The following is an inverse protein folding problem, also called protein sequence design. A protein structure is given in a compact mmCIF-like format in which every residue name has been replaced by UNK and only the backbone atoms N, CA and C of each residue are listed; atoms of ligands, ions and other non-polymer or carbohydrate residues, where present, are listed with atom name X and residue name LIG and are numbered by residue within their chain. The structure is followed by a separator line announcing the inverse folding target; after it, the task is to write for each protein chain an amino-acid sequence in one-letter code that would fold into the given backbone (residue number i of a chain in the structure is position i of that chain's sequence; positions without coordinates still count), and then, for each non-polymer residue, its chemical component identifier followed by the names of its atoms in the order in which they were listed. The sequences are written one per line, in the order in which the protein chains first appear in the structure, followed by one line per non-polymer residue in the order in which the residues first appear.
data_IF_700843911805
#
_entry.id   IF_700843911805
#
_cell.length_a   1.000
_cell.length_b   1.000
_cell.length_c   1.000
_cell.angle_alpha   90.00
_cell.angle_beta   90.00
_cell.angle_gamma   90.00
#
_symmetry.space_group_name_H-M   'P 1'
#
loop_
_entity.id
_entity.type
_entity.pdbx_description
1 polymer ?
#
# COMPACT_ATOMS: atom_id res chain seq x y z
N UNK A 1 16.43 -34.17 38.24
CA UNK A 1 15.58 -33.81 37.87
C UNK A 1 15.80 -31.79 37.95
N UNK A 2 16.40 -31.43 36.75
CA UNK A 2 17.63 -30.35 36.64
C UNK A 2 16.73 -29.13 36.51
N UNK A 3 17.94 -28.51 37.61
CA UNK A 3 17.65 -26.66 37.97
C UNK A 3 17.46 -25.83 36.66
N UNK A 4 17.87 -26.39 35.22
CA UNK A 4 17.47 -26.32 33.77
C UNK A 4 16.19 -26.40 33.55
N UNK A 5 15.47 -26.52 34.32
CA UNK A 5 14.02 -27.31 34.07
C UNK A 5 13.38 -25.71 34.84
N UNK A 6 13.45 -25.97 36.29
CA UNK A 6 12.99 -24.65 36.48
C UNK A 6 13.34 -23.50 36.08
N UNK A 7 14.95 -23.18 35.65
CA UNK A 7 15.01 -21.76 34.84
C UNK A 7 13.71 -21.78 33.94
N UNK A 8 14.07 -22.93 32.92
CA UNK A 8 13.06 -22.63 31.72
C UNK A 8 11.22 -22.23 32.18
N UNK A 9 10.87 -22.81 33.25
CA UNK A 9 9.38 -22.38 33.94
C UNK A 9 9.42 -21.03 34.53
N UNK A 10 10.70 -20.24 35.06
CA UNK A 10 10.59 -19.48 35.14
C UNK A 10 10.63 -17.93 34.49
N UNK A 11 11.15 -18.85 32.96
CA UNK A 11 11.76 -17.59 32.30
C UNK A 11 10.45 -17.78 31.30
N UNK A 12 9.45 -19.37 31.07
CA UNK A 12 8.08 -19.07 30.30
C UNK A 12 7.02 -18.39 31.15
N UNK A 13 7.54 -18.09 32.60
CA UNK A 13 6.23 -17.38 33.24
C UNK A 13 6.53 -15.81 33.41
N UNK A 14 7.21 -15.71 32.45
CA UNK A 14 7.81 -14.03 32.76
C UNK A 14 7.98 -12.90 31.53
N UNK A 15 7.02 -13.85 30.62
CA UNK A 15 6.46 -13.42 29.37
C UNK A 15 5.56 -12.60 29.22
N UNK A 16 4.49 -13.01 30.10
CA UNK A 16 2.78 -12.93 30.30
C UNK A 16 2.96 -11.80 31.79
N UNK A 17 3.30 -10.58 31.50
CA UNK A 17 3.35 -9.31 32.08
C UNK A 17 4.01 -8.11 31.41
N UNK A 18 3.62 -8.13 29.84
CA UNK A 18 3.94 -6.75 29.37
C UNK A 18 2.57 -6.16 29.05
N UNK A 19 2.24 -5.42 29.76
CA UNK A 19 1.23 -4.56 30.17
C UNK A 19 1.03 -3.99 29.00
N UNK A 20 -0.22 -3.69 28.79
CA UNK A 20 -0.68 -3.08 27.21
C UNK A 20 0.51 -1.89 26.36
N UNK A 21 1.47 -2.30 25.56
CA UNK A 21 2.13 -1.37 25.27
C UNK A 21 1.90 -0.65 24.30
N UNK A 22 1.99 0.56 24.52
CA UNK A 22 1.68 1.67 23.36
C UNK A 22 0.88 1.18 21.94
N UNK A 23 -0.93 1.11 22.07
CA UNK A 23 -1.35 0.89 21.01
C UNK A 23 -1.78 2.10 20.10
N UNK A 24 -0.63 2.36 18.56
CA UNK A 24 -0.98 3.44 17.97
C UNK A 24 -2.01 2.90 16.78
N UNK A 25 -3.05 3.69 16.15
CA UNK A 25 -3.63 3.37 14.86
C UNK A 25 -3.90 4.31 14.40
N UNK A 26 -3.83 3.85 13.13
CA UNK A 26 -3.63 4.55 11.74
C UNK A 26 -4.19 4.47 10.80
N UNK A 27 -4.87 5.52 10.60
CA UNK A 27 -5.97 5.70 9.24
C UNK A 27 -5.78 6.52 7.85
N UNK A 28 -5.70 6.10 6.91
CA UNK A 28 -5.91 7.01 5.55
C UNK A 28 -7.30 6.73 5.48
N UNK A 29 -7.68 8.26 5.71
CA UNK A 29 -9.23 8.53 4.91
C UNK A 29 -9.51 8.62 3.53
N UNK A 30 -9.90 8.58 2.54
CA UNK A 30 -10.69 8.94 1.14
C UNK A 30 -11.30 9.76 1.57
N UNK A 31 -11.09 10.78 1.13
CA UNK A 31 -12.49 11.59 0.74
C UNK A 31 -13.51 11.95 -0.18
N UNK A 32 -14.78 11.95 -0.18
CA UNK A 32 -15.31 12.01 -1.86
C UNK A 32 -14.96 13.32 -2.74
N UNK A 33 -13.91 14.53 -2.36
CA UNK A 33 -13.21 15.09 -3.43
C UNK A 33 -12.02 14.98 -4.48
N UNK A 34 -11.61 13.77 -4.05
CA UNK A 34 -10.30 12.74 -4.30
C UNK A 34 -8.84 13.42 -3.67
N UNK A 35 -9.10 13.84 -2.28
CA UNK A 35 -8.18 13.58 -1.28
C UNK A 35 -7.84 12.46 -0.09
N UNK A 36 -6.95 12.04 0.41
CA UNK A 36 -6.78 11.67 1.60
C UNK A 36 -6.22 12.53 2.58
N UNK A 37 -6.29 12.12 3.52
CA UNK A 37 -5.83 12.51 5.19
C UNK A 37 -5.67 11.30 6.00
N UNK A 38 -4.64 11.13 6.82
CA UNK A 38 -3.82 10.30 7.29
C UNK A 38 -4.45 10.69 8.78
N UNK A 39 -4.53 10.37 9.86
CA UNK A 39 -5.07 10.56 11.06
C UNK A 39 -4.49 9.34 11.98
N UNK A 40 -3.22 10.02 12.94
CA UNK A 40 -3.13 8.68 13.86
C UNK A 40 -3.76 8.74 15.38
N UNK A 41 -4.40 8.29 16.12
CA UNK A 41 -4.72 7.65 17.29
C UNK A 41 -3.19 7.26 18.40
N UNK A 42 -2.69 7.58 19.12
CA UNK A 42 -2.10 6.96 19.96
C UNK A 42 -2.57 6.59 21.63
N UNK A 43 -2.72 5.45 21.96
CA UNK A 43 -3.57 4.96 23.09
C UNK A 43 -4.79 5.79 22.97
N UNK A 44 -5.55 5.30 22.28
CA UNK A 44 -7.08 5.74 21.97
C UNK A 44 -8.29 5.24 23.18
N UNK A 45 -9.08 5.84 23.85
CA UNK A 45 -10.06 4.93 24.63
C UNK A 45 -10.18 3.89 23.07
N UNK A 46 -11.01 2.45 23.94
CA UNK A 46 -11.93 1.45 23.43
C UNK A 46 -12.89 2.01 21.88
N UNK A 47 -13.11 3.02 22.37
CA UNK A 47 -14.30 3.78 20.96
C UNK A 47 -14.07 5.52 21.27
N UNK A 48 -14.76 5.50 20.70
CA UNK A 48 -14.47 7.16 20.61
C UNK A 48 -16.31 7.75 18.97
N UNK A 49 -17.21 8.63 19.78
CA UNK A 49 -17.98 8.79 19.02
C UNK A 49 -17.89 9.05 17.83
N UNK A 50 -18.66 8.93 16.16
CA UNK A 50 -18.30 8.82 15.14
C UNK A 50 -18.26 10.87 15.08
N UNK A 51 -18.97 11.69 15.66
CA UNK A 51 -18.41 13.03 15.43
C UNK A 51 -17.51 13.44 15.96
N UNK A 52 -16.56 13.28 17.00
CA UNK A 52 -15.39 13.61 17.57
C UNK A 52 -14.46 12.76 16.29
N UNK A 53 -14.80 11.56 15.70
CA UNK A 53 -13.33 11.53 14.05
C UNK A 53 -13.68 12.13 13.26
N UNK A 54 -15.01 12.68 12.82
CA UNK A 54 -14.94 13.81 11.74
C UNK A 54 -14.76 15.26 11.80
N UNK A 55 -14.89 15.44 13.35
CA UNK A 55 -14.38 16.60 13.57
C UNK A 55 -13.18 16.65 13.23
N UNK A 56 -12.19 15.81 13.73
CA UNK A 56 -10.61 15.66 14.03
C UNK A 56 -10.12 15.55 12.76
N UNK A 57 -11.00 14.32 11.83
CA UNK A 57 -10.93 14.53 10.02
C UNK A 57 -10.96 16.18 9.30
N UNK A 58 -12.45 16.49 9.95
CA UNK A 58 -12.19 17.86 9.34
C UNK A 58 -11.50 18.96 9.33
N UNK A 59 -10.46 18.82 10.63
CA UNK A 59 -9.47 19.29 11.09
C UNK A 59 -8.07 19.10 10.82
N UNK A 60 -7.71 17.75 10.21
CA UNK A 60 -6.47 18.11 9.84
C UNK A 60 -6.98 17.76 8.28
N UNK A 61 -7.75 17.61 7.74
CA UNK A 61 -7.97 18.01 6.21
C UNK A 61 -7.68 19.82 6.05
N UNK A 62 -8.87 20.47 6.72
CA UNK A 62 -8.79 21.81 6.94
C UNK A 62 -6.67 22.36 6.93
N UNK A 63 -5.98 21.69 8.02
CA UNK A 63 -4.86 22.30 8.03
C UNK A 63 -3.70 21.83 6.93
N UNK A 64 -4.07 20.16 5.72
CA UNK A 64 -3.23 20.10 5.05
C UNK A 64 -3.83 20.81 3.54
N UNK A 65 -5.40 20.99 3.39
CA UNK A 65 -5.23 21.43 2.18
C UNK A 65 -5.09 22.80 2.03
N UNK A 66 -4.99 23.63 3.46
CA UNK A 66 -3.99 24.78 3.27
C UNK A 66 -3.28 25.03 3.38
N UNK A 67 -2.51 23.94 2.97
CA UNK A 67 -0.91 24.08 2.60
C UNK A 67 -0.40 23.68 1.02
N UNK A 68 -1.35 22.94 0.61
CA UNK A 68 -1.42 22.08 -0.77
C UNK A 68 -2.61 22.61 -1.44
N UNK A 69 -2.82 24.15 -1.68
CA UNK A 69 -3.64 24.30 -2.54
C UNK A 69 -3.41 23.82 -4.12
N UNK A 70 -2.95 23.01 -4.62
CA UNK A 70 -3.06 22.74 -6.15
C UNK A 70 -3.45 23.06 -6.69
N UNK A 71 -4.11 24.17 -8.02
CA UNK A 71 -5.19 25.04 -8.45
C UNK A 71 -6.04 24.34 -9.27
N UNK A 72 -6.46 23.23 -8.75
CA UNK A 72 -7.64 22.39 -8.92
C UNK A 72 -8.66 23.02 -8.30
N UNK A 73 -9.43 23.26 -8.89
CA UNK A 73 -10.73 24.11 -7.62
C UNK A 73 -11.37 22.54 -7.03
N UNK A 74 -11.25 21.56 -5.69
CA UNK A 74 -11.95 20.26 -5.70
C UNK A 74 -13.42 20.23 -5.47
N UNK A 75 -14.47 19.56 -5.57
CA UNK A 75 -15.67 19.99 -4.91
C UNK A 75 -15.36 20.02 -3.05
N UNK A 76 -15.95 20.44 -2.26
CA UNK A 76 -16.26 20.66 -0.95
C UNK A 76 -17.43 19.15 -0.46
N UNK A 77 -16.50 19.08 0.83
CA UNK A 77 -17.01 18.16 1.72
C UNK A 77 -18.06 18.38 2.46
N UNK A 78 -19.46 17.62 2.48
CA UNK A 78 -20.41 18.29 2.97
C UNK A 78 -20.14 17.33 4.65
N UNK A 79 -18.95 18.22 5.26
CA UNK A 79 -19.18 17.75 6.97
C UNK A 79 -19.91 17.43 7.77
N UNK A 80 -21.03 18.28 7.30
CA UNK A 80 -22.24 18.63 8.34
C UNK A 80 -23.51 17.64 7.88
N UNK A 81 -23.73 16.75 6.59
CA UNK A 81 -24.52 15.92 6.15
C UNK A 81 -25.01 15.12 7.59
N UNK A 82 -25.95 14.58 7.55
CA UNK A 82 -26.27 13.44 8.53
C UNK A 82 -26.35 12.56 7.93
N UNK A 83 -25.99 12.10 6.93
CA UNK A 83 -25.99 10.93 5.79
C UNK A 83 -24.09 10.55 5.80
N UNK A 84 -23.55 11.10 6.91
CA UNK A 84 -22.05 10.95 6.88
C UNK A 84 -21.72 9.35 6.97
N UNK A 85 -20.91 8.71 6.70
CA UNK A 85 -20.76 7.49 7.43
C UNK A 85 -18.99 6.99 6.83
N UNK A 86 -17.96 6.12 7.15
CA UNK A 86 -16.83 5.82 6.83
C UNK A 86 -17.23 4.35 6.10
N UNK A 87 -16.50 4.01 5.20
CA UNK A 87 -16.57 2.60 4.67
C UNK A 87 -15.04 2.06 4.93
N UNK A 88 -15.27 0.60 5.60
CA UNK A 88 -13.59 0.23 5.76
C UNK A 88 -13.31 -1.01 4.66
N UNK A 89 -11.97 -1.53 4.38
CA UNK A 89 -11.81 -2.25 3.43
C UNK A 89 -12.94 -3.63 2.76
N UNK A 90 -13.79 -3.84 4.24
CA UNK A 90 -15.05 -5.05 4.19
C UNK A 90 -16.28 -4.67 3.89
N UNK A 91 -16.29 -3.74 3.42
CA UNK A 91 -18.05 -2.83 2.84
C UNK A 91 -18.57 -2.77 4.21
N UNK A 92 -17.95 -2.69 5.62
CA UNK A 92 -18.58 -2.06 6.42
C UNK A 92 -19.54 -0.85 6.57
N UNK A 93 -19.96 -0.61 6.81
CA UNK A 93 -20.67 1.36 7.30
C UNK A 93 -20.81 1.30 8.86
N UNK A 94 -19.51 2.54 9.05
CA UNK A 94 -19.42 2.73 9.96
C UNK A 94 -20.08 4.39 10.24
N UNK A 95 -21.22 4.53 11.11
CA UNK A 95 -22.02 5.79 11.76
C UNK A 95 -22.44 5.97 13.16
N UNK A 96 -22.09 5.34 13.97
CA UNK A 96 -22.09 5.79 15.16
C UNK A 96 -21.37 6.06 15.89
N UNK A 97 -20.43 5.10 16.12
CA UNK A 97 -19.08 5.01 16.85
C UNK A 97 -18.06 4.66 16.07
N UNK A 98 -16.87 4.79 16.21
CA UNK A 98 -15.47 4.36 15.78
C UNK A 98 -15.07 3.54 16.85
N UNK A 99 -15.44 2.10 16.64
CA UNK A 99 -14.81 1.30 17.84
C UNK A 99 -13.05 0.52 17.58
N UNK A 100 -12.42 0.84 18.14
CA UNK A 100 -10.54 0.83 17.67
C UNK A 100 -10.52 -0.50 17.42
N UNK A 101 -11.34 -1.52 18.84
CA UNK A 101 -10.65 -2.76 18.69
C UNK A 101 -11.18 -3.72 17.35
N UNK A 102 -11.35 -2.71 16.47
CA UNK A 102 -11.93 -3.84 15.26
C UNK A 102 -11.04 -3.53 14.31
N UNK A 103 -10.09 -2.80 14.63
CA UNK A 103 -9.00 -2.70 14.04
C UNK A 103 -7.59 -3.20 15.01
N UNK A 104 -6.48 -3.66 13.93
CA UNK A 104 -5.59 -3.79 14.07
C UNK A 104 -4.88 -3.28 14.53
N UNK A 105 -3.87 -2.86 16.08
CA UNK A 105 -3.20 -1.54 16.68
C UNK A 105 -1.58 -1.95 15.15
N UNK A 106 -0.82 -0.31 15.40
CA UNK A 106 0.47 -0.48 14.29
C UNK A 106 -0.03 -0.54 12.66
N UNK A 107 -1.07 -0.68 12.58
CA UNK A 107 -1.65 -1.31 10.96
C UNK A 107 -2.35 0.11 10.30
N UNK A 108 -2.05 0.42 9.36
CA UNK A 108 -2.37 1.48 8.28
C UNK A 108 -4.03 0.89 8.11
N UNK A 109 -5.11 1.37 8.04
CA UNK A 109 -6.53 1.15 7.78
C UNK A 109 -6.59 2.23 6.51
N UNK A 110 -7.33 1.75 5.95
CA UNK A 110 -7.93 2.97 4.56
C UNK A 110 -9.54 2.42 4.95
N UNK A 111 -10.30 3.77 4.81
CA UNK A 111 -11.43 4.29 5.30
C UNK A 111 -11.81 5.07 3.91
N UNK A 112 -13.41 5.05 3.15
CA UNK A 112 -13.99 5.45 2.65
C UNK A 112 -15.02 6.66 2.72
N UNK A 113 -14.47 7.81 3.03
CA UNK A 113 -15.64 8.92 3.72
C UNK A 113 -16.82 9.00 2.66
N UNK A 114 -17.60 8.92 3.09
CA UNK A 114 -19.41 9.47 2.28
C UNK A 114 -20.05 10.51 3.02
N UNK A 115 -20.31 11.65 2.32
CA UNK A 115 -20.72 12.93 2.47
C UNK A 115 -21.99 12.82 2.36
N UNK A 116 -22.69 11.56 1.61
CA UNK A 116 -24.53 11.40 0.95
C UNK A 116 -24.86 12.39 0.25
N UNK A 117 -23.32 12.51 -0.55
CA UNK A 117 -23.56 12.91 -2.38
C UNK A 117 -23.65 11.80 -3.33
N UNK A 118 -24.04 11.83 -4.59
CA UNK A 118 -23.82 10.98 -5.48
C UNK A 118 -22.48 11.11 -6.13
N UNK A 119 -22.21 12.18 -6.03
CA UNK A 119 -20.85 12.11 -6.84
C UNK A 119 -19.41 11.90 -5.62
N UNK A 120 -19.06 10.58 -5.86
CA UNK A 120 -17.69 10.13 -5.31
C UNK A 120 -16.47 9.74 -5.83
N UNK A 121 -15.51 10.38 -5.50
CA UNK A 121 -14.12 9.91 -5.98
C UNK A 121 -13.47 8.60 -5.93
N UNK A 122 -12.94 8.16 -7.19
CA UNK A 122 -12.40 6.86 -7.53
C UNK A 122 -10.33 7.06 -7.44
N UNK A 123 -10.49 8.27 -7.70
CA UNK A 123 -9.06 8.47 -7.69
C UNK A 123 -8.95 9.18 -6.57
N UNK A 124 -7.44 9.13 -5.60
CA UNK A 124 -7.06 10.24 -4.80
C UNK A 124 -5.46 10.17 -4.83
N UNK A 125 -5.23 11.64 -4.34
CA UNK A 125 -4.66 11.91 -4.78
C UNK A 125 -3.60 11.91 -3.33
N UNK A 126 -2.39 11.72 -4.05
CA UNK A 126 -0.70 11.20 -3.17
C UNK A 126 -1.43 9.94 -2.01
N UNK A 127 -2.22 9.23 -2.57
CA UNK A 127 -2.80 7.97 -1.99
C UNK A 127 -1.90 7.29 -1.40
N UNK A 128 -0.91 7.02 -2.33
CA UNK A 128 0.57 5.76 -2.06
C UNK A 128 1.76 6.63 -1.26
N UNK A 129 2.30 6.27 -0.57
CA UNK A 129 3.23 6.58 -0.06
C UNK A 129 4.35 5.51 -0.21
N UNK A 130 5.28 6.01 -1.24
CA UNK A 130 6.16 4.66 -1.97
C UNK A 130 7.67 5.26 -1.44
N UNK A 131 7.81 6.20 -0.53
CA UNK A 131 8.94 6.44 0.23
C UNK A 131 10.23 5.43 -0.06
N UNK A 132 11.22 5.17 -0.82
CA UNK A 132 12.24 4.24 -0.81
C UNK A 132 12.67 3.83 0.39
N UNK A 133 13.29 2.91 0.71
CA UNK A 133 13.93 2.40 2.20
C UNK A 133 15.26 2.50 1.29
N UNK A 134 15.78 3.85 1.95
CA UNK A 134 17.45 4.13 2.03
C UNK A 134 17.83 4.24 0.28
N UNK A 135 19.01 4.45 0.49
CA UNK A 135 19.72 5.42 -1.18
C UNK A 135 20.08 4.09 -2.23
N UNK A 136 18.76 3.58 -2.36
CA UNK A 136 18.93 2.34 -3.58
C UNK A 136 18.63 2.58 -4.77
N UNK A 137 18.72 3.90 -5.69
CA UNK A 137 18.61 4.18 -6.55
C UNK A 137 19.83 4.52 -7.28
N UNK A 138 20.94 3.99 -6.75
CA UNK A 138 22.33 4.04 -7.42
C UNK A 138 22.95 3.06 -7.96
N UNK A 139 22.58 1.90 -8.24
CA UNK A 139 22.37 0.37 -8.74
C UNK A 139 21.15 0.26 -9.49
N UNK A 140 21.21 0.65 -10.63
CA UNK A 140 20.84 0.03 -12.02
C UNK A 140 21.57 -0.61 -12.01
N UNK A 141 20.72 -1.97 -13.19
CA UNK A 141 21.89 -3.06 -14.25
C UNK A 141 22.52 -2.06 -14.95
N UNK A 142 23.88 -2.10 -15.52
CA UNK A 142 24.29 -1.50 -16.47
C UNK A 142 23.57 -1.88 -17.97
N UNK A 143 23.12 -3.26 -18.12
CA UNK A 143 22.53 -3.76 -19.17
C UNK A 143 21.27 -4.04 -18.76
N UNK A 144 20.11 -2.91 -18.04
CA UNK A 144 18.41 -3.16 -18.16
C UNK A 144 17.72 -2.74 -19.49
N UNK A 145 17.77 -3.88 -20.67
CA UNK A 145 16.87 -4.07 -21.80
C UNK A 145 15.22 -3.84 -21.25
N UNK A 146 14.34 -3.67 -22.47
CA UNK A 146 13.31 -3.93 -23.36
C UNK A 146 12.60 -5.35 -22.63
N UNK A 147 13.81 -6.51 -22.71
CA UNK A 147 13.20 -8.01 -23.09
C UNK A 147 13.48 -8.14 -21.08
N UNK A 148 14.59 -7.51 -20.77
CA UNK A 148 14.68 -8.02 -19.27
C UNK A 148 13.80 -7.18 -18.30
N UNK A 149 13.12 -5.92 -18.93
CA UNK A 149 12.13 -5.61 -17.94
C UNK A 149 10.24 -6.03 -18.24
N UNK A 150 10.07 -7.02 -19.28
CA UNK A 150 9.01 -6.82 -19.44
C UNK A 150 9.53 -9.12 -19.27
N UNK A 151 10.29 -9.41 -18.91
CA UNK A 151 9.97 -10.62 -18.02
C UNK A 151 10.34 -10.47 -16.78
N UNK A 152 10.66 -9.78 -16.16
CA UNK A 152 10.48 -8.97 -14.96
C UNK A 152 8.86 -8.79 -14.05
N UNK A 153 8.08 -8.19 -14.88
CA UNK A 153 6.63 -8.22 -15.22
C UNK A 153 5.98 -9.40 -14.96
N UNK A 154 6.44 -10.77 -16.11
CA UNK A 154 5.76 -11.75 -16.57
C UNK A 154 6.37 -12.50 -15.49
N UNK A 155 7.69 -12.47 -14.55
CA UNK A 155 8.14 -13.60 -13.46
C UNK A 155 7.16 -12.78 -11.81
N UNK A 156 6.89 -11.88 -11.82
CA UNK A 156 5.52 -11.19 -10.87
C UNK A 156 4.38 -12.00 -11.56
N UNK A 157 4.27 -11.89 -12.36
CA UNK A 157 2.86 -12.54 -12.82
C UNK A 157 2.76 -14.28 -12.72
N UNK A 158 3.80 -14.74 -13.05
CA UNK A 158 4.16 -16.24 -13.13
C UNK A 158 3.88 -16.83 -11.49
N UNK A 159 4.92 -15.97 -10.36
CA UNK A 159 4.88 -15.78 -9.09
C UNK A 159 3.24 -16.13 -8.62
N UNK A 160 2.41 -14.77 -9.06
CA UNK A 160 1.32 -14.42 -8.23
C UNK A 160 0.35 -15.82 -8.60
N UNK A 161 0.41 -16.44 -9.91
CA UNK A 161 -0.15 -17.37 -10.34
C UNK A 161 -0.23 -18.59 -9.75
N UNK A 162 0.85 -19.14 -9.26
CA UNK A 162 1.80 -20.02 -8.87
C UNK A 162 0.97 -20.04 -7.52
N UNK A 163 0.92 -19.23 -6.48
CA UNK A 163 0.45 -19.02 -5.34
C UNK A 163 -1.25 -19.56 -5.37
N UNK A 164 -1.50 -19.62 -6.42
CA UNK A 164 -2.77 -20.07 -6.64
C UNK A 164 -2.87 -21.68 -6.12
N UNK A 165 -4.33 -22.17 -5.60
CA UNK A 165 -4.48 -23.67 -5.34
C UNK A 165 -4.79 -24.26 -6.78
N UNK A 166 -4.35 -25.34 -7.68
CA UNK A 166 -4.35 -26.55 -8.24
C UNK A 166 -5.74 -26.03 -9.06
N UNK A 167 -6.76 -25.87 -7.90
CA UNK A 167 -7.99 -26.07 -8.94
C UNK A 167 -8.53 -24.93 -9.27
N UNK A 168 -7.47 -23.84 -9.59
CA UNK A 168 -7.95 -21.81 -9.76
C UNK A 168 -7.60 -22.15 -11.02
N UNK A 169 -7.96 -21.40 -11.94
CA UNK A 169 -7.88 -21.08 -13.42
C UNK A 169 -6.36 -20.44 -13.27
N UNK A 170 -4.93 -20.83 -13.69
CA UNK A 170 -4.18 -19.89 -14.10
C UNK A 170 -3.66 -19.20 -15.14
N UNK A 171 -3.87 -18.08 -14.67
CA UNK A 171 -3.87 -17.54 -16.87
C UNK A 171 -2.95 -16.54 -16.67
N UNK A 172 -2.06 -16.03 -17.36
CA UNK A 172 -1.46 -14.81 -18.11
C UNK A 172 -0.97 -14.26 -18.65
N UNK A 173 -1.68 -13.20 -19.54
CA UNK A 173 -2.17 -12.65 -20.89
C UNK A 173 -1.05 -11.36 -21.11
N UNK A 174 -0.39 -11.32 -21.69
CA UNK A 174 0.12 -10.35 -22.33
C UNK A 174 0.05 -10.15 -23.93
N UNK A 175 -0.53 -8.27 -23.92
CA UNK A 175 -0.75 -7.31 -24.71
C UNK A 175 0.27 -6.67 -24.65
N UNK A 176 0.57 -6.43 -26.46
CA UNK A 176 1.63 -5.61 -26.91
C UNK A 176 1.10 -4.62 -28.24
N UNK A 177 0.45 -3.88 -27.21
CA UNK A 177 0.45 -2.42 -28.50
C UNK A 177 1.09 -1.52 -28.66
N UNK A 178 0.71 -0.53 -29.54
CA UNK A 178 1.76 0.58 -30.20
C UNK A 178 2.35 1.35 -29.20
N UNK A 179 1.14 1.72 -27.82
CA UNK A 179 0.88 2.68 -26.97
C UNK A 179 1.00 2.22 -25.54
N UNK A 180 0.54 1.02 -25.51
CA UNK A 180 0.36 -0.05 -23.89
C UNK A 180 0.80 -1.20 -23.93
N UNK A 181 1.57 -1.43 -23.26
CA UNK A 181 2.13 -2.74 -22.88
C UNK A 181 0.50 -3.15 -21.39
N UNK A 182 -0.24 -4.36 -21.63
CA UNK A 182 -1.00 -4.93 -20.84
C UNK A 182 -0.68 -6.17 -20.22
N UNK A 183 -0.12 -6.63 -19.11
CA UNK A 183 -0.23 -7.51 -18.24
C UNK A 183 -0.89 -7.51 -17.32
N UNK A 184 -2.07 -9.18 -17.64
CA UNK A 184 -2.81 -9.54 -16.72
C UNK A 184 -3.12 -11.04 -16.01
N UNK A 185 -2.77 -11.16 -14.52
CA UNK A 185 -2.88 -12.27 -14.28
C UNK A 185 -4.28 -12.97 -13.54
N UNK A 186 -4.72 -14.00 -13.14
CA UNK A 186 -5.19 -14.41 -12.04
C UNK A 186 -4.44 -14.62 -10.55
N UNK A 187 -3.93 -14.51 -10.38
CA UNK A 187 -3.10 -14.31 -9.46
C UNK A 187 -4.10 -13.90 -7.98
N UNK A 188 -3.45 -14.22 -6.70
CA UNK A 188 -4.29 -13.69 -5.66
C UNK A 188 -4.51 -12.26 -5.49
N UNK A 189 -4.07 -11.56 -6.14
CA UNK A 189 -4.02 -10.21 -6.21
C UNK A 189 -3.71 -9.22 -4.80
N UNK A 190 -3.26 -8.00 -4.84
CA UNK A 190 -2.97 -7.13 -3.89
C UNK A 190 -3.79 -6.44 -3.63
N UNK A 191 -4.34 -5.72 -2.14
CA UNK A 191 -5.04 -5.14 -1.64
C UNK A 191 -4.68 -3.50 -0.96
N UNK A 192 -5.20 -2.95 0.51
CA UNK A 192 -4.41 -1.57 1.20
C UNK A 192 -4.02 -2.19 2.55
N UNK A 193 -3.90 -3.34 2.40
CA UNK A 193 -3.59 -3.92 3.86
C UNK A 193 -2.30 -3.85 4.22
N UNK A 194 -1.38 -3.68 5.15
CA UNK A 194 -0.22 -4.10 5.37
C UNK A 194 0.67 -5.45 4.81
N UNK A 195 -0.10 -6.44 5.07
CA UNK A 195 0.56 -7.75 4.82
C UNK A 195 0.66 -7.97 2.94
N UNK A 196 -0.84 -7.71 2.56
CA UNK A 196 -0.34 -7.96 0.97
C UNK A 196 -1.39 -6.56 0.08
N UNK A 197 -0.38 -5.49 0.80
CA UNK A 197 -0.23 -4.02 -0.22
C UNK A 197 0.23 -3.94 -1.42
N UNK A 198 -0.40 -3.39 -2.01
CA UNK A 198 -0.27 -2.76 -3.58
C UNK A 198 1.04 -1.72 -3.57
N UNK A 199 0.66 -1.06 -2.35
CA UNK A 199 2.10 -0.22 -1.91
C UNK A 199 3.29 -0.61 -1.67
N UNK A 200 3.76 -2.59 -1.52
CA UNK A 200 4.49 -2.79 -1.47
C UNK A 200 5.24 -3.53 -3.34
N UNK A 201 4.51 -3.05 -3.76
CA UNK A 201 4.74 -3.34 -5.55
C UNK A 201 5.32 -2.06 -6.09
N UNK A 202 4.99 -1.04 -5.58
CA UNK A 202 5.51 0.04 -5.78
C UNK A 202 6.86 0.60 -5.07
N UNK A 203 6.75 -0.06 -4.16
CA UNK A 203 7.80 0.22 -3.60
C UNK A 203 9.66 -0.01 -3.44
N UNK A 204 10.36 0.82 -4.37
CA UNK A 204 11.24 0.57 -4.11
C UNK A 204 12.34 -0.63 -3.17
N UNK A 205 12.53 -1.82 -3.44
CA UNK A 205 13.11 -2.28 -1.99
C UNK A 205 12.54 -3.40 -1.03
N UNK A 206 11.08 -3.17 -1.14
CA UNK A 206 9.79 -3.66 -0.43
C UNK A 206 9.48 -5.60 -1.47
N UNK A 207 10.24 -6.50 -0.86
CA UNK A 207 9.72 -7.45 -1.14
C UNK A 207 9.10 -7.94 -0.12
N UNK A 208 8.17 -8.75 0.02
CA UNK A 208 7.17 -10.19 0.82
C UNK A 208 7.76 -11.25 0.47
N UNK A 209 8.57 -11.33 -0.16
CA UNK A 209 9.19 -12.70 -0.41
C UNK A 209 10.81 -13.05 -0.35
N UNK A 210 11.58 -11.78 0.02
CA UNK A 210 12.97 -11.93 0.67
C UNK A 210 13.13 -13.39 1.59
N UNK A 211 12.30 -13.36 2.80
CA UNK A 211 12.33 -14.65 3.55
C UNK A 211 11.47 -15.96 2.87
N UNK A 212 11.31 -15.88 1.57
CA UNK A 212 10.66 -17.44 0.97
C UNK A 212 12.32 -17.79 -0.05
N UNK A 213 13.44 -17.22 -0.03
CA UNK A 213 14.58 -17.46 -0.52
C UNK A 213 15.09 -18.89 -0.42
N UNK A 214 14.63 -19.65 0.74
CA UNK A 214 15.23 -20.75 0.69
C UNK A 214 14.72 -21.71 0.62
N UNK A 215 13.08 -21.54 0.59
CA UNK A 215 12.72 -22.42 0.10
C UNK A 215 12.31 -22.58 -1.35
N UNK A 216 13.10 -21.88 -2.10
CA UNK A 216 13.79 -21.89 -3.84
C UNK A 216 14.59 -22.68 -4.29
N UNK A 217 15.36 -23.34 -2.94
CA UNK A 217 16.65 -24.18 -3.28
C UNK A 217 16.29 -25.68 -2.95
N UNK A 218 16.82 -26.65 -3.50
CA UNK A 218 16.47 -28.24 -3.37
C UNK A 218 15.20 -28.30 -3.73
N UNK A 219 14.54 -28.33 -4.75
CA UNK A 219 13.66 -29.54 -5.66
C UNK A 219 13.70 -30.34 -6.05
N UNK A 220 12.75 -30.95 -6.44
CA UNK A 220 12.86 -32.62 -7.35
C UNK A 220 12.47 -31.79 -8.68
N UNK A 221 13.19 -32.54 -9.33
CA UNK A 221 13.31 -32.35 -10.98
C UNK A 221 12.10 -32.58 -11.51
N UNK A 222 11.54 -31.86 -12.36
CA UNK A 222 12.36 -30.43 -12.89
C UNK A 222 10.93 -29.27 -12.34
N UNK A 223 12.11 -28.78 -11.22
CA UNK A 223 11.57 -27.78 -10.42
C UNK A 223 12.29 -26.62 -10.61
N UNK A 224 11.69 -25.46 -11.09
CA UNK A 224 12.25 -24.18 -10.28
C UNK A 224 11.00 -23.85 -9.41
N UNK A 225 10.44 -23.36 -8.40
CA UNK A 225 9.19 -22.97 -7.60
C UNK A 225 9.76 -21.53 -7.84
N UNK A 226 8.55 -21.09 -8.18
CA UNK A 226 8.97 -19.64 -9.42
C UNK A 226 9.19 -18.55 -8.10
N UNK A 227 9.75 -18.63 -7.31
CA UNK A 227 10.44 -17.49 -6.79
C UNK A 227 10.94 -16.34 -6.86
N UNK A 228 11.15 -15.53 -7.84
CA UNK A 228 12.00 -14.71 -8.76
C UNK A 228 12.08 -12.88 -8.20
N UNK A 229 10.73 -12.70 -6.88
CA UNK A 229 10.58 -11.30 -6.49
C UNK A 229 11.33 -11.06 -5.40
N UNK A 230 12.84 -11.29 -5.46
CA UNK A 230 13.58 -11.57 -4.45
C UNK A 230 13.83 -9.60 -3.86
N UNK A 231 14.10 -9.33 -5.05
CA UNK A 231 14.86 -7.65 -3.92
C UNK A 231 13.49 -6.28 -4.27
N UNK A 232 12.92 -6.93 -4.42
CA UNK A 232 11.61 -5.33 -4.56
C UNK A 232 11.77 -4.67 -5.91
N UNK A 233 12.55 -4.48 -6.69
CA UNK A 233 12.93 -3.98 -7.50
C UNK A 233 11.97 -3.91 -8.73
N UNK A 234 12.24 -4.98 -9.24
CA UNK A 234 11.72 -5.50 -10.86
C UNK A 234 9.94 -4.85 -10.82
N UNK A 235 9.11 -4.69 -10.25
CA UNK A 235 8.23 -3.70 -10.65
C UNK A 235 8.48 -2.75 -10.96
N UNK A 236 8.49 -1.81 -10.08
CA UNK A 236 8.65 0.04 -10.33
C UNK A 236 9.85 -0.07 -11.65
N UNK A 237 10.86 -0.71 -11.21
CA UNK A 237 12.20 -0.59 -12.36
C UNK A 237 11.52 -0.55 -13.98
N UNK A 238 11.13 -2.04 -14.00
CA UNK A 238 10.59 -2.54 -15.35
C UNK A 238 9.64 -1.61 -15.84
N UNK A 239 8.85 -0.91 -15.00
CA UNK A 239 7.53 0.11 -15.16
C UNK A 239 8.18 0.79 -16.33
N UNK A 240 9.41 1.48 -15.19
CA UNK A 240 10.17 2.39 -15.90
C UNK A 240 10.93 2.66 -16.72
N UNK A 241 11.39 1.19 -17.16
CA UNK A 241 12.48 1.05 -18.24
C UNK A 241 11.90 0.48 -19.45
N UNK A 242 9.48 0.24 -19.56
CA UNK A 242 8.87 0.08 -20.59
C UNK A 242 8.08 1.11 -20.87
N UNK A 243 8.10 2.21 -20.03
CA UNK A 243 7.27 3.33 -20.25
C UNK A 243 7.52 4.29 -19.33
N UNK A 244 6.79 5.30 -19.85
CA UNK A 244 6.75 6.43 -18.98
C UNK A 244 6.09 6.76 -17.87
N UNK A 245 4.61 5.76 -18.33
CA UNK A 245 3.40 5.52 -16.90
C UNK A 245 3.45 4.06 -16.86
N UNK A 246 2.84 3.93 -15.41
CA UNK A 246 2.00 2.75 -15.64
C UNK A 246 1.40 2.48 -14.37
N UNK A 247 -0.05 2.03 -14.96
CA UNK A 247 -1.12 1.93 -13.89
C UNK A 247 -1.26 0.28 -13.71
N UNK A 248 -1.21 -0.24 -11.81
CA UNK A 248 -1.23 -1.50 -11.57
C UNK A 248 -2.78 -1.40 -11.04
N UNK A 249 -3.54 -2.07 -11.11
CA UNK A 249 -5.01 -2.78 -10.79
C UNK A 249 -5.20 -3.75 -10.24
N UNK A 250 -5.30 -3.92 -8.88
CA UNK A 250 -5.43 -5.25 -8.63
C UNK A 250 -6.66 -5.44 -7.46
N UNK A 251 -7.59 -6.44 -7.26
CA UNK A 251 -8.43 -6.82 -6.68
C UNK A 251 -7.70 -8.63 -5.62
N UNK A 252 -8.19 -8.56 -4.32
CA UNK A 252 -8.63 -10.07 -4.18
C UNK A 252 -9.68 -10.58 -4.32
N UNK A 253 -9.48 -12.21 -3.75
CA UNK A 253 -10.82 -12.44 -4.24
C UNK A 253 -12.04 -12.32 -3.15
N UNK A 254 -11.73 -12.12 -2.19
CA UNK A 254 -12.79 -12.14 -1.20
C UNK A 254 -12.90 -10.45 -0.68
N UNK A 255 -12.55 -9.42 -1.65
CA UNK A 255 -13.12 -8.16 -1.38
C UNK A 255 -13.77 -7.80 -3.11
N UNK A 256 -14.41 -7.12 -2.99
CA UNK A 256 -14.77 -6.06 -4.35
C UNK A 256 -14.57 -4.98 -4.84
N UNK A 257 -13.05 -4.62 -3.72
CA UNK A 257 -12.56 -3.30 -4.24
C UNK A 257 -11.34 -3.87 -5.04
N UNK A 258 -11.62 -3.23 -5.64
CA UNK A 258 -10.21 -2.72 -6.70
C UNK A 258 -9.11 -1.34 -6.35
N UNK A 259 -8.23 -1.70 -6.25
CA UNK A 259 -6.91 -0.76 -5.55
C UNK A 259 -6.23 -0.67 -6.89
N UNK A 260 -6.12 0.93 -7.28
CA UNK A 260 -4.76 1.20 -8.32
C UNK A 260 -3.79 2.45 -7.58
N UNK A 261 -2.75 1.83 -8.26
CA UNK A 261 -1.76 2.42 -8.14
C UNK A 261 -0.96 2.94 -9.35
N UNK A 262 -0.80 4.36 -9.44
CA UNK A 262 -0.61 4.86 -10.71
C UNK A 262 1.00 5.68 -10.68
N UNK A 263 2.22 5.11 -11.10
CA UNK A 263 3.92 5.55 -11.36
C UNK A 263 3.71 6.67 -12.76
N UNK A 264 4.51 7.20 -12.49
CA UNK A 264 4.98 8.53 -13.30
C UNK A 264 6.45 8.83 -13.20
N UNK A 265 7.12 8.24 -14.31
CA UNK A 265 8.56 8.41 -14.51
C UNK A 265 8.90 9.80 -14.34
N UNK A 266 8.82 11.08 -14.73
CA UNK A 266 8.86 12.33 -14.69
C UNK A 266 8.65 12.88 -13.18
N UNK A 267 7.30 12.42 -12.64
CA UNK A 267 6.99 12.73 -11.05
C UNK A 267 8.00 12.46 -10.25
N UNK A 268 9.05 11.10 -10.48
CA UNK A 268 9.67 10.15 -9.56
C UNK A 268 11.30 10.95 -9.69
N UNK A 269 11.55 11.44 -11.22
CA UNK A 269 12.47 11.92 -11.53
C UNK A 269 12.76 13.47 -10.96
N UNK A 270 11.84 14.39 -10.73
CA UNK A 270 11.78 15.07 -10.23
C UNK A 270 11.73 15.19 -8.82
N UNK A 271 10.98 14.45 -8.12
CA UNK A 271 11.12 14.38 -6.62
C UNK A 271 12.57 14.22 -6.30
N UNK A 272 13.41 13.21 -6.86
CA UNK A 272 14.22 13.26 -6.68
C UNK A 272 15.58 14.47 -7.10
N UNK A 273 15.21 15.16 -7.80
CA UNK A 273 16.04 16.12 -8.65
C UNK A 273 16.03 17.33 -7.24
N UNK A 274 14.54 17.83 -6.87
CA UNK A 274 14.87 18.34 -5.92
C UNK A 274 15.12 17.99 -4.18
N UNK A 275 15.36 16.91 -4.29
CA UNK A 275 16.16 16.43 -3.24
C UNK A 275 17.67 16.93 -2.63
N UNK A 276 18.48 15.83 -4.72
CA UNK A 276 19.82 16.46 -4.51
C UNK A 276 19.96 17.91 -3.97
N UNK A 277 19.20 18.83 -4.46
CA UNK A 277 19.18 20.05 -4.08
C UNK A 277 19.33 20.66 -2.39
N UNK A 278 17.77 19.81 -1.80
CA UNK A 278 17.67 19.84 -0.66
C UNK A 278 18.77 19.64 0.54
N UNK A 279 19.83 18.33 0.39
CA UNK A 279 20.58 17.38 0.71
C UNK A 279 22.02 18.28 0.89
N UNK A 280 22.22 19.40 -0.59
CA UNK A 280 23.15 20.30 -0.52
C UNK A 280 23.17 21.13 0.59
N UNK A 281 21.74 21.98 0.96
CA UNK A 281 20.86 22.87 2.02
C UNK A 281 21.30 22.39 3.04
N UNK A 282 21.42 21.06 3.65
CA UNK A 282 21.84 20.96 5.25
C UNK A 282 20.57 19.87 5.52
N UNK A 283 19.41 20.45 4.58
CA UNK A 283 17.79 19.74 5.36
C UNK A 283 17.77 18.44 5.30
N UNK A 284 17.56 17.77 6.31
CA UNK A 284 17.36 16.11 6.37
C UNK A 284 16.19 16.36 6.12
N UNK A 285 14.75 16.73 5.53
CA UNK A 285 13.82 16.00 5.12
C UNK A 285 13.64 14.70 4.31
N UNK A 286 13.33 13.85 5.23
CA UNK A 286 13.06 12.69 4.31
C UNK A 286 12.16 12.72 3.00
N UNK A 287 13.07 12.03 1.69
CA UNK A 287 12.29 12.45 0.51
C UNK A 287 10.92 11.37 0.69
N UNK A 288 9.81 12.06 0.76
CA UNK A 288 8.71 11.29 0.26
C UNK A 288 7.83 11.42 -1.06
N UNK A 289 8.12 10.11 -1.25
CA UNK A 289 7.13 9.84 -2.92
C UNK A 289 5.78 9.57 -2.19
N UNK A 290 5.04 10.26 -3.39
CA UNK A 290 3.89 9.99 -2.71
C UNK A 290 3.44 9.89 -3.57
N UNK A 291 2.23 9.04 -4.38
CA UNK A 291 1.83 9.40 -5.94
C UNK A 291 0.49 8.94 -5.50
N UNK A 292 -0.73 8.95 -6.66
CA UNK A 292 -1.68 8.86 -6.87
C UNK A 292 -2.51 8.01 -6.76
N UNK A 293 -3.40 7.32 -6.67
CA UNK A 293 -3.78 5.76 -6.32
C UNK A 293 -5.08 5.71 -6.63
N UNK A 294 -6.17 4.92 -6.62
CA UNK A 294 -7.45 4.44 -6.55
C UNK A 294 -7.86 3.51 -5.52
N UNK A 295 -9.89 3.46 -5.53
CA UNK A 295 -10.40 2.65 -4.88
C UNK A 295 -11.55 2.43 -5.85
N UNK A 296 -12.10 1.84 -5.99
CA UNK A 296 -13.14 1.40 -6.69
C UNK A 296 -14.09 0.12 -6.37
N UNK A 297 -15.40 -0.02 -6.29
CA UNK A 297 -16.30 -1.64 -6.17
C UNK A 297 -16.38 -1.85 -7.42
N UNK A 298 -16.51 -3.18 -7.65
CA UNK A 298 -16.93 -3.36 -8.83
C UNK A 298 -18.50 -4.70 -8.60
#
# INVERSE_FOLDING_TARGET
MDAAMLQRTKKSQMLEDHGDKDRAYRFKVLLPNGTSVCLTFQNPKPSMPFGDFIQRLEEEYSLTYRQFSSGKRKRDIDWKSGRLFLEDANDRKIRGEMNFKNFKPHECHILKLHDGSHESAYTFENMWDLTPVTDILKELPEEYTFETALADLIDNSLQAVWANDRRHKKLISVDVADDVISIFDTGPGMDGSDENSIVKWGKMGASLHRSLREQAIGGRPPYLTPFFGMFGYGGPLASMQLGRHALVSSKTKDSRKVYTLHLDREALLTGSNSNIQKKRRGSDSDSNWKTDGGMRIL
#
